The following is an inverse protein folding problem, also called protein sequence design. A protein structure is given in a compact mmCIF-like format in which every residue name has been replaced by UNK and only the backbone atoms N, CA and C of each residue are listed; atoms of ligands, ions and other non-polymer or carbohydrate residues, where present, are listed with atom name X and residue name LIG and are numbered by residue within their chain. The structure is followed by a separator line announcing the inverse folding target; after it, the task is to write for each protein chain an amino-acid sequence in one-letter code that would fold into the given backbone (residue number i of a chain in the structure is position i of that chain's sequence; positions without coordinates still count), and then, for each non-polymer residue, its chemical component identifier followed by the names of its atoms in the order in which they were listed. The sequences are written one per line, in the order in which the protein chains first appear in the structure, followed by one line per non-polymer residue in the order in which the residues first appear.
data_IF_960866382186
#
_entry.id   IF_960866382186
#
_cell.length_a   1.000
_cell.length_b   1.000
_cell.length_c   1.000
_cell.angle_alpha   90.00
_cell.angle_beta   90.00
_cell.angle_gamma   90.00
#
_symmetry.space_group_name_H-M   'P 1'
#
loop_
_entity.id
_entity.type
_entity.pdbx_description
1 polymer ?
#
# COMPACT_ATOMS: atom_id res chain seq x y z
N UNK A 1 9.74 14.61 40.07
CA UNK A 1 8.43 14.57 39.52
C UNK A 1 8.49 13.27 38.34
N UNK A 2 9.76 12.41 38.07
CA UNK A 2 9.88 10.90 38.05
C UNK A 2 9.29 10.26 38.83
N UNK A 3 9.85 10.47 39.95
CA UNK A 3 8.85 9.13 40.93
C UNK A 3 7.91 9.11 41.36
N UNK A 4 6.73 10.12 40.44
CA UNK A 4 5.43 10.46 41.15
C UNK A 4 4.63 9.50 39.57
N UNK A 5 5.34 9.00 38.59
CA UNK A 5 4.89 8.60 37.21
C UNK A 5 4.49 7.13 37.71
N UNK A 6 3.62 6.70 36.92
CA UNK A 6 3.32 5.20 37.31
C UNK A 6 2.85 4.60 35.39
N UNK A 7 3.38 3.12 35.56
CA UNK A 7 3.68 2.68 33.84
C UNK A 7 1.92 2.49 33.46
N UNK A 8 0.80 2.65 34.20
CA UNK A 8 -0.10 3.08 34.12
C UNK A 8 -0.80 4.43 33.74
N UNK A 9 -0.09 5.20 33.95
CA UNK A 9 -0.56 6.32 33.45
C UNK A 9 -0.22 6.66 31.94
N UNK A 10 -1.67 7.27 31.46
CA UNK A 10 -1.86 7.92 30.63
C UNK A 10 -0.87 9.09 29.64
N UNK A 11 0.09 8.31 29.17
CA UNK A 11 1.05 9.28 28.44
C UNK A 11 0.64 10.14 27.29
N UNK A 12 -0.31 9.21 26.09
CA UNK A 12 -0.64 10.05 24.87
C UNK A 12 -2.11 9.56 24.73
N UNK A 13 -2.93 10.84 24.11
CA UNK A 13 -3.83 10.89 23.68
C UNK A 13 -4.03 10.71 22.07
N UNK A 14 -4.40 10.04 21.55
CA UNK A 14 -4.33 9.89 19.78
C UNK A 14 -5.76 9.67 19.22
N UNK A 15 -5.80 11.15 18.55
CA UNK A 15 -7.14 11.44 17.92
C UNK A 15 -7.11 10.38 16.50
N UNK A 16 -8.62 9.47 16.13
CA UNK A 16 -8.53 8.45 15.30
C UNK A 16 -9.92 8.86 14.69
N UNK A 17 -9.96 9.12 13.33
CA UNK A 17 -10.87 9.27 12.45
C UNK A 17 -11.43 7.87 12.23
N UNK A 18 -12.52 7.52 13.11
CA UNK A 18 -13.52 5.72 13.02
C UNK A 18 -14.24 6.93 11.60
N UNK A 19 -15.12 5.17 11.43
CA UNK A 19 -15.81 5.80 10.25
C UNK A 19 -17.18 6.53 10.84
N UNK A 20 -17.22 7.45 11.93
CA UNK A 20 -17.84 8.24 12.48
C UNK A 20 -17.50 9.70 12.52
N UNK A 21 -17.85 10.50 12.09
CA UNK A 21 -17.55 12.02 11.80
C UNK A 21 -17.06 13.22 13.11
N UNK A 22 -17.11 12.19 14.39
CA UNK A 22 -16.25 12.47 15.14
C UNK A 22 -15.24 12.27 16.13
N UNK A 23 -14.09 12.70 15.53
CA UNK A 23 -12.55 11.66 16.00
C UNK A 23 -12.71 11.26 17.62
N UNK A 24 -11.97 9.80 17.41
CA UNK A 24 -11.97 9.42 18.92
C UNK A 24 -10.83 9.48 19.30
N UNK A 25 -10.59 9.72 20.77
CA UNK A 25 -9.50 9.80 21.38
C UNK A 25 -8.71 8.71 22.43
N UNK A 26 -7.93 8.01 21.79
CA UNK A 26 -7.34 6.46 22.35
C UNK A 26 -6.61 7.12 23.41
N UNK A 27 -6.98 6.71 24.38
CA UNK A 27 -5.84 6.81 25.70
C UNK A 27 -4.97 5.52 25.91
N UNK A 28 -3.37 5.74 25.65
CA UNK A 28 -2.48 5.01 25.87
C UNK A 28 -1.50 5.75 26.61
N UNK A 29 -1.10 4.11 27.86
CA UNK A 29 -0.37 4.43 28.97
C UNK A 29 1.22 3.97 28.27
N UNK A 30 1.95 4.51 29.42
CA UNK A 30 3.39 4.20 29.26
C UNK A 30 3.30 2.36 29.25
N UNK A 31 2.74 1.84 29.87
CA UNK A 31 3.17 0.50 29.95
C UNK A 31 2.56 0.32 28.03
N UNK A 32 1.63 0.21 27.43
CA UNK A 32 1.42 -0.26 26.43
C UNK A 32 2.50 0.13 25.46
N UNK A 33 2.35 1.74 25.61
CA UNK A 33 3.99 1.79 24.58
C UNK A 33 5.21 1.31 24.54
N UNK A 34 5.62 1.11 25.95
CA UNK A 34 6.96 0.63 26.21
C UNK A 34 7.17 -0.76 26.35
N UNK A 35 5.62 -1.56 25.95
CA UNK A 35 5.65 -3.01 25.71
C UNK A 35 5.43 -3.49 23.91
N UNK A 36 5.09 -2.70 23.86
CA UNK A 36 4.59 -2.58 22.38
C UNK A 36 6.12 -2.63 21.44
N UNK A 37 7.01 -1.43 22.22
CA UNK A 37 8.19 -1.12 21.33
C UNK A 37 9.19 -2.51 21.89
N UNK A 38 9.16 -3.09 22.99
CA UNK A 38 9.82 -4.08 23.73
C UNK A 38 9.59 -5.09 22.89
N UNK A 39 8.29 -5.63 22.52
CA UNK A 39 7.79 -6.99 21.73
C UNK A 39 8.38 -6.60 20.36
N UNK A 40 8.05 -5.65 19.35
CA UNK A 40 8.56 -5.52 18.11
C UNK A 40 10.21 -5.76 18.32
N UNK A 41 11.05 -4.91 19.18
CA UNK A 41 12.38 -5.49 19.18
C UNK A 41 12.93 -6.99 19.55
N UNK A 42 11.78 -7.73 20.18
CA UNK A 42 12.16 -8.66 20.08
C UNK A 42 11.91 -9.93 18.98
N UNK A 43 11.75 -9.13 17.80
CA UNK A 43 11.48 -9.77 16.74
C UNK A 43 12.62 -9.23 15.67
N UNK A 44 12.73 -8.04 15.68
CA UNK A 44 13.38 -6.96 15.10
C UNK A 44 14.87 -6.06 15.67
N UNK A 45 15.58 -6.49 16.45
CA UNK A 45 16.45 -5.57 17.47
C UNK A 45 16.91 -4.78 16.99
N UNK A 46 17.02 -3.51 17.44
CA UNK A 46 17.55 -2.15 17.60
C UNK A 46 18.83 -1.99 17.87
N UNK A 47 19.40 -1.05 17.57
CA UNK A 47 20.75 -0.54 18.63
C UNK A 47 20.55 0.67 18.68
N UNK A 48 22.07 1.20 19.57
CA UNK A 48 22.05 2.18 19.92
C UNK A 48 23.00 2.67 18.48
N UNK A 49 23.59 2.50 17.60
CA UNK A 49 24.01 2.94 16.82
C UNK A 49 23.51 2.71 15.19
N UNK A 50 22.41 2.52 15.05
CA UNK A 50 21.00 2.68 14.41
C UNK A 50 20.72 4.01 14.25
N UNK A 51 20.18 4.42 12.49
CA UNK A 51 19.98 5.73 12.29
C UNK A 51 18.26 4.95 11.91
N UNK A 52 17.27 6.13 12.20
CA UNK A 52 16.09 6.11 11.65
C UNK A 52 15.31 7.18 11.55
N UNK A 53 14.95 7.20 10.39
CA UNK A 53 14.91 8.51 9.58
C UNK A 53 12.89 8.60 10.13
N UNK A 54 12.43 9.73 10.73
CA UNK A 54 11.54 9.99 11.75
C UNK A 54 10.73 11.08 10.55
N UNK A 55 10.28 10.28 9.22
CA UNK A 55 9.57 10.50 8.15
C UNK A 55 8.11 11.07 8.54
N UNK A 56 6.89 10.19 9.44
CA UNK A 56 6.04 10.31 9.63
C UNK A 56 5.10 11.55 10.46
N UNK A 57 4.58 12.23 10.41
CA UNK A 57 3.66 12.91 11.46
C UNK A 57 3.46 12.20 13.01
N UNK A 58 4.20 13.34 14.20
CA UNK A 58 3.93 12.52 15.34
C UNK A 58 2.99 12.45 15.44
N UNK A 59 1.87 13.20 14.99
CA UNK A 59 0.55 13.16 15.53
C UNK A 59 -0.06 11.50 14.97
N UNK A 60 0.40 10.83 13.81
CA UNK A 60 0.30 9.49 13.76
C UNK A 60 1.13 8.01 14.68
N UNK A 61 0.55 7.46 15.62
CA UNK A 61 0.73 6.07 16.29
C UNK A 61 1.73 5.20 15.72
N UNK A 62 2.31 5.64 14.35
CA UNK A 62 3.18 4.71 13.53
C UNK A 62 4.53 5.59 14.14
N UNK A 63 4.71 7.03 14.05
CA UNK A 63 5.84 7.31 14.11
C UNK A 63 5.98 7.91 16.17
N UNK A 64 5.24 7.56 17.39
CA UNK A 64 5.73 7.50 18.45
C UNK A 64 5.97 6.04 19.09
N UNK A 65 5.14 5.22 17.93
CA UNK A 65 6.06 3.29 17.94
C UNK A 65 7.45 3.65 17.98
N UNK A 66 8.03 4.16 17.03
CA UNK A 66 9.01 3.72 16.59
C UNK A 66 10.31 5.19 17.45
N UNK A 67 9.78 6.14 17.51
CA UNK A 67 10.84 7.05 17.84
C UNK A 67 10.76 7.29 19.94
N UNK A 68 9.49 7.33 20.08
CA UNK A 68 9.10 6.99 21.70
C UNK A 68 9.52 5.42 22.22
N UNK A 69 8.59 4.89 21.56
CA UNK A 69 8.43 3.41 22.51
C UNK A 69 10.20 2.84 22.34
N UNK A 70 10.48 2.64 20.56
CA UNK A 70 11.69 1.92 20.34
C UNK A 70 12.87 3.00 21.24
N UNK A 71 12.70 4.11 20.35
CA UNK A 71 14.26 5.17 20.28
C UNK A 71 14.14 5.74 21.60
N UNK A 72 13.47 5.55 22.39
CA UNK A 72 14.00 5.50 24.34
C UNK A 72 14.39 4.41 24.65
N UNK A 73 14.21 3.08 24.09
CA UNK A 73 14.56 1.96 24.73
C UNK A 73 16.01 1.30 24.10
N UNK A 74 15.85 1.72 22.72
CA UNK A 74 17.21 1.21 22.46
C UNK A 74 18.48 2.43 21.83
N UNK A 75 18.16 3.48 22.20
CA UNK A 75 18.94 4.66 22.37
C UNK A 75 19.28 5.03 20.55
N UNK A 76 18.86 4.93 19.76
CA UNK A 76 19.05 4.96 18.70
C UNK A 76 18.58 6.36 17.85
N UNK A 77 19.37 6.78 16.89
CA UNK A 77 19.76 8.23 16.21
C UNK A 77 18.46 8.26 15.52
N UNK A 78 17.66 9.82 15.99
CA UNK A 78 16.54 10.03 14.82
C UNK A 78 16.62 11.21 14.32
N UNK A 79 16.93 10.73 12.84
CA UNK A 79 16.89 11.87 11.94
C UNK A 79 15.74 12.27 11.10
N UNK A 80 15.41 13.91 11.08
CA UNK A 80 14.40 13.89 10.65
C UNK A 80 14.16 14.71 9.44
N UNK A 81 13.48 15.00 8.44
CA UNK A 81 13.90 15.36 7.24
C UNK A 81 13.58 17.37 7.56
N UNK A 82 14.16 17.69 6.06
CA UNK A 82 13.90 19.30 6.31
C UNK A 82 12.34 19.43 6.69
N UNK A 83 11.95 18.99 5.30
CA UNK A 83 11.00 19.35 4.78
C UNK A 83 10.26 18.06 3.96
N UNK A 84 8.73 18.00 3.88
CA UNK A 84 8.15 17.03 3.31
C UNK A 84 9.10 16.65 1.74
N UNK A 85 9.37 17.88 0.77
CA UNK A 85 9.69 17.51 -0.53
C UNK A 85 11.40 17.31 -0.17
N UNK A 86 12.03 17.55 0.54
CA UNK A 86 13.25 16.89 0.43
C UNK A 86 13.26 15.22 1.21
N UNK A 87 12.19 15.14 1.80
CA UNK A 87 12.33 13.42 2.20
C UNK A 87 13.22 12.79 1.53
N UNK A 88 13.11 12.28 0.68
CA UNK A 88 13.68 11.69 -0.33
C UNK A 88 14.96 12.12 -0.61
N UNK A 89 15.67 13.37 -0.30
CA UNK A 89 17.08 13.14 -0.45
C UNK A 89 17.68 13.56 0.48
N UNK A 90 17.02 13.50 1.94
CA UNK A 90 17.43 13.32 3.27
C UNK A 90 17.47 11.90 3.52
N UNK A 91 16.58 10.96 3.12
CA UNK A 91 16.79 9.30 3.74
C UNK A 91 18.12 9.12 2.74
N UNK A 92 18.49 9.39 1.77
CA UNK A 92 19.92 9.01 1.05
C UNK A 92 20.65 9.19 1.49
N UNK A 93 20.69 10.45 2.05
CA UNK A 93 21.89 11.17 3.03
C UNK A 93 22.33 10.38 4.42
N UNK A 94 20.72 10.16 5.13
CA UNK A 94 20.89 9.31 5.97
C UNK A 94 21.41 7.98 5.95
N UNK A 95 20.81 7.88 4.95
CA UNK A 95 21.20 6.25 4.99
C UNK A 95 20.74 4.85 6.05
N UNK A 96 19.63 5.00 6.29
CA UNK A 96 19.15 4.53 7.46
C UNK A 96 19.25 2.87 7.90
N UNK A 97 19.42 2.50 8.94
CA UNK A 97 19.15 1.38 9.27
C UNK A 97 18.20 0.73 9.47
N UNK A 98 16.96 1.62 9.84
CA UNK A 98 15.47 0.99 9.87
C UNK A 98 14.54 2.36 9.63
N UNK A 99 13.32 1.83 8.92
CA UNK A 99 12.96 2.63 7.85
C UNK A 99 11.17 2.48 8.24
N UNK A 100 10.31 3.16 8.14
CA UNK A 100 9.16 2.83 8.65
C UNK A 100 8.33 3.93 8.02
N UNK A 101 7.51 3.51 6.71
CA UNK A 101 6.42 4.03 5.90
C UNK A 101 5.52 3.64 5.28
N UNK A 102 4.27 4.22 5.59
CA UNK A 102 3.13 3.57 4.31
C UNK A 102 3.58 3.33 2.73
N UNK A 103 2.72 2.59 1.86
CA UNK A 103 3.38 2.04 0.89
C UNK A 103 3.74 2.81 0.15
N UNK A 104 2.62 3.91 0.07
CA UNK A 104 2.79 5.29 -0.92
C UNK A 104 4.35 5.71 -1.24
N UNK A 105 5.47 5.82 -0.04
CA UNK A 105 6.33 5.81 -0.13
C UNK A 105 7.23 5.06 -0.88
N UNK A 106 7.03 3.77 -0.74
CA UNK A 106 8.24 2.67 -1.66
C UNK A 106 7.57 2.21 -2.85
N UNK A 107 5.74 2.72 -3.14
CA UNK A 107 5.04 3.19 -4.45
C UNK A 107 5.94 4.19 -4.96
N UNK A 108 6.05 4.92 -4.45
CA UNK A 108 6.94 6.57 -5.69
C UNK A 108 8.45 6.29 -5.62
N UNK A 109 9.08 5.19 -4.80
CA UNK A 109 10.60 4.76 -4.63
C UNK A 109 10.14 3.96 -5.92
N UNK A 110 9.75 2.94 -6.38
CA UNK A 110 9.75 1.93 -7.18
C UNK A 110 9.46 2.92 -8.85
N UNK A 111 8.40 3.80 -8.59
CA UNK A 111 8.03 4.85 -10.12
C UNK A 111 9.10 5.12 -10.49
N UNK A 112 9.97 5.97 -9.85
CA UNK A 112 10.99 6.99 -9.69
C UNK A 112 12.14 5.84 -10.63
N UNK A 113 12.50 4.41 -10.14
CA UNK A 113 13.05 3.47 -10.61
C UNK A 113 12.71 3.29 -12.09
N UNK A 114 11.40 3.02 -12.19
CA UNK A 114 10.90 2.66 -13.81
C UNK A 114 11.17 3.87 -14.25
N UNK A 115 10.56 5.01 -14.00
CA UNK A 115 10.63 6.25 -15.12
C UNK A 115 12.69 6.60 -15.00
N UNK A 116 13.18 6.16 -14.57
CA UNK A 116 14.55 6.55 -14.99
C UNK A 116 15.48 5.16 -15.87
N UNK A 117 14.97 4.36 -15.67
CA UNK A 117 14.59 2.81 -16.67
C UNK A 117 14.06 3.03 -17.55
N UNK A 118 12.91 3.75 -18.01
CA UNK A 118 12.22 4.50 -18.88
C UNK A 118 13.35 5.30 -20.29
N UNK A 119 14.03 6.36 -19.21
CA UNK A 119 14.49 6.97 -20.14
C UNK A 119 16.18 6.41 -19.97
N UNK A 120 16.31 5.71 -19.36
CA UNK A 120 18.18 5.12 -19.36
C UNK A 120 18.25 4.80 -20.87
N UNK A 121 20.08 4.68 -21.42
CA UNK A 121 20.85 4.33 -22.40
C UNK A 121 20.21 2.78 -22.90
N UNK A 122 20.10 1.94 -23.40
CA UNK A 122 19.83 0.54 -24.36
C UNK A 122 21.01 0.01 -23.14
N UNK A 123 22.01 0.08 -23.19
CA UNK A 123 23.04 -0.91 -22.20
C UNK A 123 22.72 -0.39 -21.10
N UNK A 124 22.53 0.66 -20.46
CA UNK A 124 22.39 0.39 -19.28
C UNK A 124 20.79 -0.12 -19.02
N UNK A 125 19.36 0.17 -19.26
CA UNK A 125 18.47 -0.84 -19.60
C UNK A 125 18.65 -2.21 -19.73
N UNK A 126 19.65 -2.74 -20.54
CA UNK A 126 19.87 -4.21 -20.57
C UNK A 126 20.59 -4.82 -19.27
N UNK A 127 21.40 -3.91 -18.53
CA UNK A 127 21.57 -4.27 -17.33
C UNK A 127 20.67 -4.30 -16.49
N UNK A 128 19.92 -3.28 -16.07
CA UNK A 128 19.22 -3.45 -15.59
C UNK A 128 17.96 -4.43 -15.72
N UNK A 129 17.73 -4.90 -16.68
CA UNK A 129 16.77 -5.71 -16.85
C UNK A 129 17.33 -7.42 -16.30
N UNK A 130 18.58 -7.54 -16.88
CA UNK A 130 19.55 -8.70 -16.65
C UNK A 130 19.75 -9.01 -14.94
N UNK A 131 20.21 -7.57 -14.16
CA UNK A 131 20.26 -7.54 -12.82
C UNK A 131 19.16 -8.03 -12.23
N UNK A 132 17.80 -7.13 -12.10
CA UNK A 132 16.34 -7.72 -11.97
C UNK A 132 15.61 -9.05 -12.14
N UNK A 133 16.10 -9.65 -13.38
CA UNK A 133 15.97 -11.40 -13.46
C UNK A 133 16.35 -11.30 -13.03
N UNK A 134 17.62 -11.62 -12.46
CA UNK A 134 18.53 -12.61 -11.52
C UNK A 134 17.88 -12.24 -9.99
N UNK A 135 17.79 -10.98 -9.96
CA UNK A 135 17.27 -10.15 -8.23
C UNK A 135 15.97 -11.58 -8.22
N UNK A 136 15.01 -11.18 -8.79
CA UNK A 136 13.43 -11.59 -8.77
C UNK A 136 13.83 -12.94 -8.73
N UNK A 137 14.66 -14.08 -9.81
CA UNK A 137 14.48 -15.61 -9.69
C UNK A 137 15.06 -15.72 -8.09
N UNK A 138 16.36 -14.93 -7.88
CA UNK A 138 17.04 -15.59 -6.74
C UNK A 138 15.68 -15.23 -5.26
N UNK A 139 15.11 -13.96 -5.45
CA UNK A 139 14.27 -13.60 -4.33
C UNK A 139 12.92 -14.56 -4.22
N UNK A 140 12.61 -15.46 -5.46
CA UNK A 140 11.47 -16.47 -5.64
C UNK A 140 12.12 -17.88 -4.63
N UNK A 141 13.18 -18.05 -5.16
CA UNK A 141 14.09 -19.10 -4.38
C UNK A 141 13.72 -19.60 -3.11
N UNK A 142 14.26 -17.79 -2.52
CA UNK A 142 14.13 -17.44 -1.27
C UNK A 142 12.63 -17.64 -0.32
N UNK A 143 11.55 -16.93 -0.84
CA UNK A 143 10.72 -17.12 -0.49
C UNK A 143 9.89 -18.32 -0.48
N UNK A 144 10.22 -19.07 -1.51
CA UNK A 144 10.04 -20.56 -1.49
C UNK A 144 10.90 -21.91 -0.60
N UNK A 145 11.57 -20.84 -0.02
CA UNK A 145 12.74 -21.48 0.89
C UNK A 145 13.32 -22.64 0.02
N UNK A 146 13.71 -22.86 -0.93
CA UNK A 146 14.25 -23.47 -1.72
C UNK A 146 15.84 -22.85 -2.04
N UNK A 147 16.73 -23.78 -1.89
CA UNK A 147 17.94 -23.49 -1.80
C UNK A 147 18.72 -22.73 -3.36
N UNK A 148 19.56 -21.47 -2.62
CA UNK A 148 19.88 -21.00 -4.11
C UNK A 148 21.01 -21.52 -4.73
N UNK A 149 21.04 -22.04 -6.00
CA UNK A 149 22.08 -22.47 -6.56
C UNK A 149 23.33 -21.76 -6.59
N UNK A 150 24.56 -22.43 -5.95
CA UNK A 150 25.86 -21.44 -6.24
C UNK A 150 26.30 -20.50 -7.33
N UNK A 151 25.83 -21.17 -8.77
CA UNK A 151 25.98 -20.30 -9.73
C UNK A 151 25.06 -19.31 -10.11
N UNK A 152 23.41 -19.11 -9.35
CA UNK A 152 23.01 -18.45 -8.89
C UNK A 152 23.41 -17.00 -7.99
N UNK A 153 23.80 -17.73 -6.97
CA UNK A 153 24.77 -16.39 -5.59
C UNK A 153 25.76 -15.95 -6.42
N UNK A 154 26.90 -16.74 -7.34
CA UNK A 154 27.63 -15.64 -7.85
C UNK A 154 27.04 -14.52 -9.12
N UNK A 155 26.00 -15.00 -10.18
CA UNK A 155 25.48 -14.28 -10.32
C UNK A 155 24.48 -13.50 -10.02
N UNK A 156 23.93 -13.19 -8.93
CA UNK A 156 23.24 -12.18 -7.56
C UNK A 156 24.55 -11.51 -7.39
N UNK A 157 25.81 -11.31 -7.23
CA UNK A 157 26.81 -11.21 -6.67
C UNK A 157 26.73 -10.04 -7.90
N UNK A 158 27.53 -10.56 -9.06
CA UNK A 158 27.38 -9.59 -10.24
C UNK A 158 26.73 -9.01 -10.27
N UNK A 159 25.46 -9.08 -10.34
CA UNK A 159 24.01 -8.28 -10.39
C UNK A 159 24.09 -7.02 -9.30
N UNK A 160 24.35 -7.75 -8.36
CA UNK A 160 24.82 -6.66 -6.86
C UNK A 160 25.88 -5.39 -7.01
N UNK A 161 26.73 -5.84 -7.43
CA UNK A 161 27.80 -5.16 -7.62
C UNK A 161 28.08 -4.54 -9.17
N UNK A 162 27.24 -4.34 -10.33
CA UNK A 162 26.77 -3.71 -11.19
C UNK A 162 25.57 -2.67 -11.32
N UNK A 163 24.48 -3.69 -10.59
CA UNK A 163 23.13 -2.38 -10.40
C UNK A 163 22.74 -2.44 -9.12
N UNK A 164 22.07 -3.41 -8.44
CA UNK A 164 21.63 -3.08 -7.02
C UNK A 164 22.38 -2.68 -6.30
N UNK A 165 23.54 -2.44 -5.62
CA UNK A 165 24.40 -1.69 -4.85
C UNK A 165 23.99 -0.28 -4.84
N UNK A 166 24.01 0.26 -6.23
CA UNK A 166 23.83 1.73 -6.98
C UNK A 166 22.68 2.15 -6.88
N UNK A 167 21.38 1.23 -7.20
CA UNK A 167 20.04 1.64 -7.41
C UNK A 167 19.68 1.48 -5.71
N UNK A 168 19.80 0.35 -4.72
CA UNK A 168 19.60 0.53 -2.85
C UNK A 168 20.47 2.09 -2.63
N UNK A 169 21.44 3.18 -3.10
CA UNK A 169 21.97 3.32 -2.83
C UNK A 169 21.04 5.09 -3.44
N UNK A 170 21.20 5.30 -4.56
CA UNK A 170 20.34 6.21 -4.83
C UNK A 170 18.45 6.33 -4.55
N UNK A 171 18.31 4.95 -3.50
CA UNK A 171 16.90 5.04 -3.00
C UNK A 171 17.06 5.18 -1.55
N UNK A 172 18.44 5.55 -1.43
CA UNK A 172 18.80 5.60 0.62
C UNK A 172 18.71 4.65 1.53
N UNK A 173 18.66 3.00 0.58
CA UNK A 173 18.53 2.02 1.39
C UNK A 173 19.57 0.94 1.14
N UNK A 174 21.13 1.69 1.19
CA UNK A 174 22.40 0.96 0.94
C UNK A 174 22.64 0.46 2.26
N UNK A 175 22.12 0.86 3.77
CA UNK A 175 22.46 0.53 5.76
C UNK A 175 21.58 -0.55 5.63
N UNK A 176 20.24 -0.18 5.15
CA UNK A 176 18.68 -0.69 5.82
C UNK A 176 19.16 -2.06 6.43
N UNK A 177 18.63 -2.48 7.19
CA UNK A 177 18.32 -3.88 7.82
C UNK A 177 17.26 -3.96 7.57
N UNK A 178 16.43 -3.56 8.22
CA UNK A 178 14.70 -3.31 8.46
C UNK A 178 13.99 -2.32 7.98
N UNK A 179 12.99 -2.74 7.34
CA UNK A 179 11.81 -1.63 6.51
C UNK A 179 10.84 -2.34 6.52
N UNK A 180 9.66 -1.23 7.07
CA UNK A 180 8.18 -1.77 7.26
C UNK A 180 7.24 -0.82 6.39
N UNK A 181 6.56 -1.60 6.06
CA UNK A 181 5.03 -0.87 5.51
C UNK A 181 4.20 -1.12 6.55
N UNK A 182 3.29 -0.34 5.94
CA UNK A 182 1.81 -0.06 7.13
C UNK A 182 0.72 0.71 6.77
N UNK A 183 -0.58 0.35 7.40
CA UNK A 183 -1.83 1.64 7.30
C UNK A 183 -2.60 1.61 6.46
N UNK A 184 -1.83 0.77 5.04
CA UNK A 184 -2.56 0.23 3.88
C UNK A 184 -1.67 -1.11 3.47
N UNK A 185 -2.87 -1.50 2.67
CA UNK A 185 -2.36 -2.69 1.35
C UNK A 185 -1.30 -2.18 0.85
N UNK A 186 -0.09 -3.04 0.70
CA UNK A 186 0.79 -2.81 -0.63
C UNK A 186 0.76 -3.51 -1.89
N UNK A 187 1.34 -4.08 -2.67
CA UNK A 187 1.16 -4.40 -3.79
C UNK A 187 2.12 -5.66 -4.08
N UNK A 188 1.50 -7.36 -4.15
CA UNK A 188 3.08 -8.06 -3.85
C UNK A 188 4.17 -7.81 -4.97
N UNK A 189 4.18 -7.01 -6.00
CA UNK A 189 5.37 -6.72 -6.88
C UNK A 189 6.23 -5.91 -6.28
N UNK A 190 5.88 -4.85 -5.37
CA UNK A 190 6.66 -4.13 -4.78
C UNK A 190 7.51 -4.61 -3.82
N UNK A 191 7.08 -5.98 -3.05
CA UNK A 191 7.34 -6.70 -2.24
C UNK A 191 8.47 -6.98 -3.03
N UNK A 192 8.24 -7.91 -4.30
CA UNK A 192 8.89 -8.29 -5.23
C UNK A 192 10.21 -8.01 -5.66
N UNK A 193 9.83 -6.14 -5.70
CA UNK A 193 10.84 -5.36 -5.92
C UNK A 193 12.14 -4.80 -5.40
N UNK A 194 11.83 -4.43 -4.22
CA UNK A 194 12.64 -4.79 -2.84
C UNK A 194 13.58 -5.66 -2.60
N UNK A 195 12.74 -6.89 -2.33
CA UNK A 195 13.51 -8.19 -2.34
C UNK A 195 14.17 -8.47 -3.14
N UNK A 196 14.00 -8.44 -4.36
CA UNK A 196 14.65 -8.44 -5.91
C UNK A 196 16.46 -7.83 -5.07
N UNK A 197 16.35 -6.37 -4.94
CA UNK A 197 17.58 -5.88 -5.08
C UNK A 197 18.30 -5.82 -3.48
N UNK A 198 17.89 -6.91 -2.30
CA UNK A 198 17.85 -6.71 -1.42
C UNK A 198 17.78 -6.24 -0.03
N UNK A 199 16.35 -5.43 -0.31
CA UNK A 199 16.06 -4.97 0.78
C UNK A 199 14.98 -5.68 1.50
N UNK A 200 15.00 -5.81 2.87
CA UNK A 200 13.77 -6.90 3.46
C UNK A 200 12.64 -5.94 4.00
N UNK A 201 11.96 -5.68 3.08
CA UNK A 201 10.25 -4.82 3.45
C UNK A 201 9.78 -6.11 3.74
N UNK A 202 9.28 -5.76 5.11
CA UNK A 202 8.17 -6.72 6.01
C UNK A 202 6.88 -5.47 6.23
N UNK A 203 5.70 -6.31 5.66
CA UNK A 203 4.13 -5.67 6.05
C UNK A 203 4.42 -5.98 7.34
N UNK A 204 3.96 -4.88 7.90
CA UNK A 204 2.84 -4.54 9.34
C UNK A 204 1.64 -4.52 9.34
N UNK A 205 1.33 -5.14 10.21
CA UNK A 205 -0.71 -4.65 10.86
C UNK A 205 -0.41 -4.51 12.07
N UNK A 206 -1.68 -3.27 12.24
CA UNK A 206 -1.39 -2.77 13.21
C UNK A 206 -2.43 -1.55 13.59
N UNK A 207 -3.05 -0.59 14.50
CA UNK A 207 -3.74 0.03 14.88
C UNK A 207 -3.40 0.99 16.08
N UNK A 208 -4.03 2.31 16.34
CA UNK A 208 -3.48 3.00 17.20
C UNK A 208 -4.24 2.19 18.67
N UNK A 209 -5.32 2.32 18.55
CA UNK A 209 -5.64 1.09 19.93
C UNK A 209 -5.29 0.10 20.30
N UNK A 210 -4.07 -0.11 19.38
CA UNK A 210 -3.22 -1.51 19.75
C UNK A 210 -1.38 -1.24 20.55
N UNK A 211 -1.62 0.24 20.31
CA UNK A 211 0.00 1.00 20.19
C UNK A 211 0.42 1.21 19.60
N UNK A 212 -0.01 0.55 17.85
CA UNK A 212 1.26 0.58 17.00
C UNK A 212 0.86 -0.72 16.12
N UNK A 213 2.28 -1.53 15.81
CA UNK A 213 2.40 -2.65 15.13
C UNK A 213 1.45 -4.33 16.38
N UNK A 214 0.62 -4.90 15.92
CA UNK A 214 0.67 -6.23 16.28
C UNK A 214 0.94 -7.09 15.53
N UNK A 215 1.00 -7.16 14.39
CA UNK A 215 1.67 -8.37 13.64
C UNK A 215 2.36 -8.03 12.83
N UNK A 216 3.67 -8.93 11.78
CA UNK A 216 4.73 -8.14 11.96
C UNK A 216 5.32 -9.73 11.13
N UNK A 217 5.38 -9.57 9.51
CA UNK A 217 6.25 -10.23 9.00
C UNK A 217 7.76 -10.54 9.82
N UNK A 218 8.12 -12.11 9.23
CA UNK A 218 10.01 -12.05 9.61
C UNK A 218 10.81 -12.80 8.86
N UNK A 219 11.54 -12.18 9.73
CA UNK A 219 12.76 -12.53 8.54
C UNK A 219 12.54 -13.70 7.84
N UNK A 220 12.81 -14.02 6.56
CA UNK A 220 12.90 -15.40 5.61
C UNK A 220 11.57 -15.86 5.59
N UNK A 221 9.95 -15.24 6.05
CA UNK A 221 9.38 -15.69 6.50
C UNK A 221 7.96 -14.38 5.86
N UNK A 222 8.43 -14.25 4.68
CA UNK A 222 7.49 -13.28 3.86
C UNK A 222 6.56 -13.49 2.89
N UNK A 223 5.41 -13.77 3.08
CA UNK A 223 4.17 -13.93 1.98
C UNK A 223 3.15 -12.65 2.00
N UNK A 224 3.84 -12.16 0.34
CA UNK A 224 3.12 -10.93 0.05
C UNK A 224 1.82 -10.83 0.14
N UNK A 225 0.50 -11.96 0.28
CA UNK A 225 -0.49 -11.98 0.49
C UNK A 225 -1.07 -11.33 1.97
N UNK A 226 0.17 -11.74 2.64
CA UNK A 226 -0.19 -11.56 4.68
C UNK A 226 0.38 -10.29 5.24
N UNK A 227 -0.27 -9.94 6.12
CA UNK A 227 1.00 -9.35 7.26
C UNK A 227 1.59 -9.88 8.35
N UNK A 228 1.95 -10.69 8.01
CA UNK A 228 2.97 -11.91 9.37
C UNK A 228 2.01 -12.86 10.07
N UNK A 229 3.21 -12.55 11.15
CA UNK A 229 2.52 -13.46 12.41
C UNK A 229 2.29 -12.49 13.68
N UNK A 230 1.49 -12.91 14.55
CA UNK A 230 1.48 -12.10 15.74
C UNK A 230 2.68 -11.74 16.74
N UNK A 231 3.15 -10.09 16.56
CA UNK A 231 4.21 -10.13 17.70
C UNK A 231 4.40 -10.73 19.26
N UNK A 232 5.63 -11.02 19.68
CA UNK A 232 5.21 -11.58 21.37
C UNK A 232 4.03 -10.80 21.74
N UNK A 233 3.58 -11.90 23.02
CA UNK A 233 2.55 -11.24 23.86
C UNK A 233 1.25 -10.71 23.65
N UNK A 234 1.24 -10.93 22.08
CA UNK A 234 0.15 -10.64 21.15
C UNK A 234 -0.81 -11.71 20.84
N UNK A 235 -2.11 -11.90 21.22
CA UNK A 235 -3.28 -13.45 20.34
C UNK A 235 -3.69 -12.11 19.39
N UNK A 236 -4.33 -13.17 18.00
CA UNK A 236 -4.63 -12.57 17.31
C UNK A 236 -6.18 -13.52 17.09
N UNK A 237 -7.14 -13.55 16.91
CA UNK A 237 -8.38 -14.61 16.73
C UNK A 237 -8.90 -13.54 15.35
N UNK A 238 -9.58 -14.67 14.55
CA UNK A 238 -11.58 -14.36 13.96
C UNK A 238 -12.00 -14.86 14.42
N UNK A 239 -13.10 -14.05 14.45
CA UNK A 239 -14.54 -14.30 15.12
C UNK A 239 -15.25 -15.15 13.50
N UNK A 240 -16.59 -15.27 14.13
CA UNK A 240 -17.53 -16.07 13.54
C UNK A 240 -18.10 -15.88 12.16
N UNK A 241 -18.23 -14.30 12.32
CA UNK A 241 -18.20 -13.25 11.01
C UNK A 241 -16.94 -12.71 10.27
N UNK A 242 -15.30 -12.88 10.72
CA UNK A 242 -14.58 -12.99 9.77
C UNK A 242 -13.81 -11.42 10.77
N UNK A 243 -14.34 -11.02 11.90
CA UNK A 243 -13.56 -9.99 12.29
C UNK A 243 -12.25 -10.44 12.98
N UNK A 244 -11.14 -9.60 12.91
CA UNK A 244 -9.99 -9.81 14.04
C UNK A 244 -10.04 -9.25 14.70
N UNK A 245 -9.63 -10.01 15.86
CA UNK A 245 -9.49 -9.42 17.20
C UNK A 245 -8.47 -9.69 17.83
N UNK A 246 -7.88 -8.90 18.35
CA UNK A 246 -6.88 -9.08 19.41
C UNK A 246 -6.63 -8.77 21.34
N UNK A 247 -5.56 -9.47 21.56
CA UNK A 247 -5.47 -9.07 22.87
C UNK A 247 -3.53 -9.08 23.13
N UNK A 248 -3.34 -8.39 23.49
CA UNK A 248 -2.45 -7.36 23.76
C UNK A 248 -1.98 -6.56 25.37
N UNK A 249 -1.02 -6.81 26.25
CA UNK A 249 -0.77 -5.68 27.19
C UNK A 249 -0.58 -4.37 26.15
N UNK A 250 -0.19 -4.00 24.76
CA UNK A 250 -0.45 -2.76 24.07
C UNK A 250 -1.81 -2.23 24.05
N UNK A 251 -2.68 -2.98 24.19
CA UNK A 251 -4.12 -2.57 24.05
C UNK A 251 -4.48 -1.37 25.02
N UNK A 252 -4.86 -0.12 24.53
CA UNK A 252 -5.24 0.75 25.10
C UNK A 252 -6.72 0.67 25.80
N UNK A 253 -6.75 2.23 26.70
CA UNK A 253 -6.80 1.68 28.32
C UNK A 253 -8.75 2.44 27.78
N UNK A 254 -8.79 2.58 26.66
CA UNK A 254 -10.23 3.11 26.10
C UNK A 254 -10.25 4.26 25.43
N UNK A 255 -11.39 4.65 25.02
CA UNK A 255 -11.77 5.91 24.28
C UNK A 255 -11.80 7.29 25.63
N UNK A 256 -11.22 8.19 25.82
CA UNK A 256 -11.31 9.21 26.08
C UNK A 256 -13.13 10.07 26.23
N UNK A 257 -13.00 9.89 27.01
CA UNK A 257 -15.30 10.20 27.20
C UNK A 257 -16.28 9.75 26.58
N UNK A 258 -15.72 8.46 26.32
CA UNK A 258 -16.43 7.52 25.34
C UNK A 258 -16.68 6.17 26.19
N UNK A 259 -17.40 6.04 26.95
CA UNK A 259 -17.61 4.94 27.98
C UNK A 259 -18.23 3.53 26.86
N UNK A 260 -19.08 4.28 26.39
CA UNK A 260 -19.79 3.23 25.20
C UNK A 260 -19.21 2.73 23.98
N UNK A 261 -18.20 3.83 23.75
CA UNK A 261 -17.83 3.33 22.17
C UNK A 261 -16.20 2.11 22.74
N UNK A 262 -15.94 2.49 24.11
CA UNK A 262 -14.71 2.19 24.88
C UNK A 262 -15.23 0.30 24.77
N UNK A 263 -16.75 0.28 25.40
CA UNK A 263 -17.37 -1.05 25.66
C UNK A 263 -17.59 -1.63 24.45
N UNK A 264 -17.86 -1.30 23.11
CA UNK A 264 -18.03 -1.72 21.88
C UNK A 264 -16.83 -2.35 21.25
N UNK A 265 -15.46 -1.45 21.51
CA UNK A 265 -14.25 -1.60 21.20
C UNK A 265 -13.96 -2.58 21.60
N UNK A 266 -13.49 -2.85 23.14
CA UNK A 266 -12.49 -3.66 24.29
C UNK A 266 -14.11 -4.45 24.84
N UNK A 267 -14.13 -6.05 24.46
CA UNK A 267 -14.93 -7.21 25.30
C UNK A 267 -14.01 -8.14 25.57
N UNK A 268 -13.92 -8.28 27.05
CA UNK A 268 -13.36 -9.38 27.51
C UNK A 268 -12.00 -9.48 26.95
N UNK A 269 -11.43 -8.13 27.49
CA UNK A 269 -9.76 -7.87 27.27
C UNK A 269 -9.50 -8.17 25.61
N UNK A 270 -10.41 -8.47 25.02
CA UNK A 270 -10.29 -8.75 22.92
C UNK A 270 -10.22 -7.24 22.56
N UNK A 271 -9.46 -6.56 21.71
CA UNK A 271 -9.59 -5.48 20.93
C UNK A 271 -10.23 -5.51 19.69
N UNK A 272 -12.04 -5.05 19.53
CA UNK A 272 -12.27 -5.20 18.25
C UNK A 272 -12.11 -4.40 17.02
N UNK A 273 -10.80 -4.76 15.96
CA UNK A 273 -10.40 -3.85 15.37
C UNK A 273 -11.53 -3.31 14.19
N UNK A 274 -12.48 -3.82 14.01
CA UNK A 274 -13.51 -3.74 12.76
C UNK A 274 -12.83 -4.02 11.28
N UNK A 275 -11.81 -4.70 11.64
CA UNK A 275 -11.15 -5.00 10.02
C UNK A 275 -11.82 -6.87 9.88
N UNK A 276 -11.70 -7.25 8.36
CA UNK A 276 -11.58 -8.36 8.24
C UNK A 276 -10.23 -9.13 7.81
N UNK A 277 -10.58 -10.39 8.16
CA UNK A 277 -9.26 -11.35 7.83
C UNK A 277 -9.44 -12.56 7.95
N UNK A 278 -8.50 -13.72 7.81
CA UNK A 278 -8.66 -14.57 8.35
C UNK A 278 -6.84 -15.31 8.32
N UNK A 279 -6.94 -16.67 9.34
CA UNK A 279 -5.22 -16.63 9.41
C UNK A 279 -5.25 -17.94 8.57
N UNK A 280 -3.80 -17.81 7.80
CA UNK A 280 -3.82 -19.30 7.03
C UNK A 280 -3.30 -20.33 7.46
N UNK A 281 -3.03 -21.35 6.93
CA UNK A 281 -2.44 -22.44 7.41
C UNK A 281 -1.40 -22.67 8.08
N UNK A 282 -0.38 -21.65 7.45
CA UNK A 282 1.15 -21.39 8.23
C UNK A 282 0.97 -20.47 9.04
N UNK A 283 -0.16 -19.76 10.03
CA UNK A 283 -0.37 -19.12 11.00
C UNK A 283 -0.28 -17.57 10.59
N UNK A 284 -0.32 -17.08 9.50
CA UNK A 284 -0.27 -16.20 8.56
C UNK A 284 -1.24 -15.35 8.81
N UNK A 285 -1.74 -13.95 9.33
CA UNK A 285 -3.00 -13.22 9.50
C UNK A 285 -2.53 -12.67 7.58
N UNK A 286 -3.85 -12.63 6.80
CA UNK A 286 -4.61 -12.45 5.50
C UNK A 286 -5.54 -11.63 5.93
N UNK A 287 -5.19 -9.93 5.89
CA UNK A 287 -6.03 -8.48 5.72
C UNK A 287 -6.77 -7.96 4.86
N UNK A 288 -8.21 -8.08 4.57
CA UNK A 288 -8.67 -7.66 3.48
C UNK A 288 -9.07 -6.36 3.71
N UNK A 289 -10.10 -5.73 4.49
CA UNK A 289 -9.94 -4.36 4.40
C UNK A 289 -10.97 -4.14 6.06
N UNK A 290 -11.08 -3.16 6.08
CA UNK A 290 -12.57 -3.03 6.66
C UNK A 290 -13.89 -3.73 6.33
N UNK A 291 -14.04 -4.25 7.80
CA UNK A 291 -15.33 -5.10 7.30
C UNK A 291 -16.29 -3.98 6.69
N UNK A 292 -16.39 -3.04 6.92
CA UNK A 292 -17.47 -1.97 5.98
C UNK A 292 -17.21 -2.20 4.83
N UNK A 293 -16.07 -2.14 4.05
CA UNK A 293 -15.29 -1.64 2.71
C UNK A 293 -15.23 -2.71 2.06
N UNK A 294 -15.31 -3.93 2.60
CA UNK A 294 -15.57 -5.46 1.58
C UNK A 294 -16.39 -4.98 0.74
N UNK A 295 -16.71 -5.47 -0.87
CA UNK A 295 -17.56 -5.80 -1.44
C UNK A 295 -18.33 -7.24 -1.54
N UNK A 296 -19.83 -7.36 -2.02
CA UNK A 296 -20.16 -8.79 -2.22
C UNK A 296 -20.75 -8.66 -3.01
N UNK A 297 -20.02 -9.30 -4.14
CA UNK A 297 -21.00 -10.14 -5.35
C UNK A 297 -22.49 -10.72 -5.34
N UNK A 298 -22.66 -10.34 -6.27
CA UNK A 298 -24.35 -11.03 -6.51
C UNK A 298 -24.44 -12.47 -5.84
N UNK A 299 -23.17 -13.34 -6.31
CA UNK A 299 -23.26 -14.87 -6.01
C UNK A 299 -22.92 -14.73 -3.92
N UNK A 300 -23.03 -14.06 -3.33
CA UNK A 300 -22.17 -13.97 -2.05
C UNK A 300 -21.09 -13.59 -2.13
N UNK A 301 -19.87 -14.13 -3.15
CA UNK A 301 -18.38 -13.65 -2.84
C UNK A 301 -18.12 -12.77 -2.13
N UNK A 302 -17.09 -12.40 -1.23
CA UNK A 302 -16.22 -11.19 -0.92
C UNK A 302 -15.25 -10.98 -1.42
N UNK A 303 -15.00 -9.28 -1.94
CA UNK A 303 -13.51 -9.20 -2.64
C UNK A 303 -13.26 -7.96 -1.85
N UNK A 304 -12.26 -7.73 -1.81
CA UNK A 304 -11.74 -5.99 -1.47
C UNK A 304 -11.39 -5.52 -2.95
N UNK A 305 -11.68 -4.05 -2.92
CA UNK A 305 -11.61 -3.15 -4.10
C UNK A 305 -10.23 -2.90 -3.98
N UNK A 306 -10.47 -2.03 -2.60
CA UNK A 306 -8.52 -1.43 -2.33
C UNK A 306 -7.55 -2.67 -2.98
N UNK A 307 -7.75 -3.85 -2.61
CA UNK A 307 -6.35 -5.03 -3.04
C UNK A 307 -6.34 -4.64 -4.47
N UNK A 308 -7.31 -4.70 -5.15
CA UNK A 308 -6.97 -4.67 -6.53
C UNK A 308 -6.49 -3.35 -6.87
N UNK A 309 -7.00 -2.22 -6.54
CA UNK A 309 -6.32 -1.00 -7.23
C UNK A 309 -5.10 -0.67 -6.81
N UNK A 310 -3.91 -1.31 -5.61
CA UNK A 310 -3.26 -1.12 -5.48
C UNK A 310 -2.23 -1.95 -6.13
N UNK A 311 -2.90 -3.19 -6.51
CA UNK A 311 -1.60 -4.17 -7.35
C UNK A 311 -1.60 -3.76 -8.91
N UNK A 312 -2.73 -3.06 -9.53
CA UNK A 312 -2.51 -2.58 -10.35
C UNK A 312 -2.12 -0.80 -10.67
N UNK A 313 -1.52 0.14 -9.80
CA UNK A 313 -0.84 1.03 -9.17
C UNK A 313 0.77 0.68 -9.37
N UNK A 314 1.28 -0.78 -9.16
CA UNK A 314 2.57 -0.84 -9.46
C UNK A 314 2.82 -0.63 -11.12
N UNK A 315 1.87 -0.83 -11.74
CA UNK A 315 2.45 -0.13 -13.20
C UNK A 315 2.50 1.62 -13.09
N UNK A 316 3.78 1.44 -13.94
CA UNK A 316 3.96 3.22 -13.88
C UNK A 316 3.06 3.58 -15.20
N UNK A 317 2.47 3.01 -15.77
CA UNK A 317 1.41 3.33 -17.06
C UNK A 317 -0.06 3.77 -15.84
N UNK A 318 -0.26 3.29 -15.17
CA UNK A 318 -1.82 2.95 -14.22
C UNK A 318 -1.26 4.54 -12.95
N UNK A 319 -2.19 5.19 -13.19
CA UNK A 319 -2.30 6.68 -12.00
C UNK A 319 -3.21 6.21 -11.02
N UNK A 320 -4.21 6.36 -11.34
CA UNK A 320 -5.43 5.63 -10.31
C UNK A 320 -6.41 4.50 -10.77
N UNK A 321 -7.00 4.06 -9.28
CA UNK A 321 -7.84 2.66 -10.28
C UNK A 321 -9.05 3.06 -9.31
N UNK A 322 -10.59 2.76 -9.86
CA UNK A 322 -11.71 2.44 -9.55
C UNK A 322 -11.91 1.22 -10.20
N UNK A 323 -12.34 0.21 -8.79
CA UNK A 323 -12.83 -1.23 -8.88
C UNK A 323 -14.37 -0.99 -8.54
N UNK A 324 -15.20 -1.77 -9.41
CA UNK A 324 -16.58 -2.33 -8.79
C UNK A 324 -16.68 -3.47 -9.29
N UNK A 325 -17.85 -3.68 -8.23
CA UNK A 325 -18.18 -5.14 -8.34
C UNK A 325 -19.33 -5.58 -7.11
N UNK A 326 -19.79 -4.04 -6.53
CA UNK A 326 -20.48 -4.22 -5.43
C UNK A 326 -22.02 -4.78 -5.86
N UNK A 327 -22.80 -6.06 -5.36
CA UNK A 327 -24.13 -6.37 -5.65
C UNK A 327 -24.16 -6.83 -7.50
N UNK A 328 -23.05 -6.97 -8.13
CA UNK A 328 -22.62 -7.35 -9.29
C UNK A 328 -21.87 -8.65 -9.52
N UNK A 329 -22.41 -9.29 -11.08
CA UNK A 329 -21.80 -10.70 -11.68
C UNK A 329 -20.21 -10.49 -11.07
N UNK A 330 -19.55 -9.67 -11.19
CA UNK A 330 -18.31 -9.79 -11.27
C UNK A 330 -17.08 -8.23 -11.24
N UNK A 331 -15.95 -8.56 -11.22
CA UNK A 331 -15.28 -6.79 -10.55
C UNK A 331 -14.59 -6.93 -12.24
N UNK A 332 -15.26 -5.04 -12.28
CA UNK A 332 -15.04 -4.65 -13.33
C UNK A 332 -13.80 -3.13 -12.80
N UNK A 333 -13.33 -2.49 -13.35
CA UNK A 333 -12.21 -1.75 -13.26
C UNK A 333 -12.29 -0.62 -13.97
N UNK A 334 -12.29 0.71 -13.67
CA UNK A 334 -11.60 2.16 -14.74
C UNK A 334 -10.84 2.49 -13.76
N UNK A 335 -9.90 2.85 -15.05
CA UNK A 335 -8.42 3.24 -15.06
C UNK A 335 -7.97 4.79 -15.58
N UNK A 336 -7.47 5.36 -14.35
CA UNK A 336 -6.89 6.46 -15.23
C UNK A 336 -5.31 6.35 -15.11
N UNK A 337 -5.19 6.63 -16.36
CA UNK A 337 -3.56 6.72 -16.74
C UNK A 337 -2.48 7.57 -16.22
N UNK A 338 -1.68 7.32 -16.34
CA UNK A 338 -0.43 8.25 -16.16
C UNK A 338 -0.06 9.17 -17.54
N UNK A 339 -0.26 10.01 -17.49
CA UNK A 339 -0.24 10.95 -18.44
C UNK A 339 1.25 11.52 -18.81
N UNK A 340 2.00 11.81 -18.21
CA UNK A 340 3.26 11.77 -18.19
C UNK A 340 4.33 10.43 -18.61
N UNK A 341 3.69 9.59 -17.94
CA UNK A 341 4.64 8.13 -17.99
C UNK A 341 3.82 7.61 -19.96
N UNK A 342 2.89 7.63 -19.59
CA UNK A 342 2.18 7.07 -20.80
C UNK A 342 2.31 8.09 -22.47
N UNK A 343 2.75 9.05 -21.98
CA UNK A 343 3.30 10.20 -23.12
C UNK A 343 4.25 9.90 -23.20
N UNK A 344 5.39 9.63 -22.95
CA UNK A 344 6.95 9.43 -22.88
C UNK A 344 7.04 7.79 -23.54
N UNK A 345 5.98 6.85 -23.67
CA UNK A 345 6.00 5.83 -23.74
C UNK A 345 5.70 5.79 -25.32
N UNK A 346 3.99 6.79 -25.11
CA UNK A 346 3.48 6.98 -26.40
C UNK A 346 4.70 7.28 -27.66
N UNK A 347 5.29 8.51 -27.47
CA UNK A 347 6.11 9.46 -27.76
C UNK A 347 7.60 8.49 -28.46
N UNK A 348 8.38 7.77 -27.26
CA UNK A 348 8.72 6.57 -27.49
C UNK A 348 8.56 5.60 -28.66
N UNK A 349 7.30 5.72 -29.14
CA UNK A 349 6.72 5.04 -30.39
C UNK A 349 6.10 5.28 -31.43
N UNK A 350 6.78 6.34 -31.53
CA UNK A 350 5.92 7.72 -33.03
C UNK A 350 4.84 7.66 -32.65
N UNK A 351 3.67 7.65 -31.34
CA UNK A 351 2.47 7.44 -31.47
C UNK A 351 2.50 9.24 -31.28
N UNK A 352 1.35 9.62 -32.31
CA UNK A 352 1.18 10.96 -31.83
C UNK A 352 -0.46 11.23 -31.10
N UNK A 353 0.08 12.03 -30.16
CA UNK A 353 -1.73 12.69 -29.44
C UNK A 353 -1.72 13.95 -29.22
N UNK A 354 -2.35 14.74 -29.40
CA UNK A 354 -2.62 16.41 -28.35
C UNK A 354 -3.05 16.52 -26.97
N UNK A 355 -3.53 15.56 -26.54
CA UNK A 355 -3.85 15.76 -24.92
C UNK A 355 -4.12 14.41 -24.45
N UNK A 356 -4.32 14.49 -23.12
CA UNK A 356 -4.90 13.00 -22.32
C UNK A 356 -6.31 12.50 -22.79
N UNK A 357 -7.11 12.91 -22.73
CA UNK A 357 -8.68 12.06 -23.41
C UNK A 357 -8.14 11.62 -24.38
N UNK A 358 -7.34 12.27 -25.55
CA UNK A 358 -6.99 11.37 -26.74
C UNK A 358 -5.89 10.47 -26.23
N UNK A 359 -5.08 10.59 -25.60
CA UNK A 359 -4.01 9.81 -25.33
C UNK A 359 -4.64 8.37 -24.78
N UNK A 360 -5.45 8.89 -23.68
CA UNK A 360 -6.49 7.89 -22.94
C UNK A 360 -7.17 6.94 -23.65
N UNK A 361 -7.57 7.15 -24.95
CA UNK A 361 -8.35 6.85 -25.92
C UNK A 361 -7.77 5.45 -26.82
N UNK A 362 -6.55 6.04 -26.98
CA UNK A 362 -5.61 5.31 -28.38
C UNK A 362 -5.61 3.98 -27.98
N UNK A 363 -6.04 2.82 -28.75
CA UNK A 363 -6.20 1.13 -29.13
C UNK A 363 -4.90 0.86 -28.40
N UNK A 364 -3.43 1.53 -29.01
CA UNK A 364 -2.18 0.61 -28.28
C UNK A 364 -2.07 1.36 -26.52
N UNK A 365 -2.82 1.94 -25.94
CA UNK A 365 -3.09 2.48 -24.64
C UNK A 365 -3.89 1.25 -23.91
N UNK A 366 -4.81 0.80 -24.69
CA UNK A 366 -5.41 -0.41 -23.98
C UNK A 366 -4.79 -1.10 -24.31
N UNK A 367 -4.19 -1.41 -24.87
CA UNK A 367 -3.55 -3.08 -24.76
C UNK A 367 -2.39 -2.89 -24.22
N UNK A 368 -1.92 -1.80 -24.01
CA UNK A 368 -0.86 -1.56 -22.72
C UNK A 368 -1.50 -1.44 -20.93
N UNK A 369 -2.78 -0.90 -21.18
CA UNK A 369 -3.44 -1.17 -20.09
C UNK A 369 -3.61 -2.86 -19.66
N UNK A 370 -4.36 -3.46 -20.31
CA UNK A 370 -4.81 -4.67 -20.94
C UNK A 370 -3.92 -5.53 -20.14
N UNK A 371 -2.58 -5.38 -21.01
CA UNK A 371 -1.32 -6.33 -20.49
C UNK A 371 -1.06 -6.52 -18.74
N UNK A 372 -1.28 -5.38 -18.35
CA UNK A 372 -0.88 -5.30 -16.92
C UNK A 372 -2.06 -5.81 -16.67
N UNK A 373 -3.15 -5.59 -16.55
CA UNK A 373 -4.37 -6.38 -16.17
C UNK A 373 -4.62 -7.65 -16.70
N UNK A 374 -4.00 -8.71 -17.36
CA UNK A 374 -4.06 -9.67 -17.42
C UNK A 374 -2.70 -10.17 -16.60
N UNK A 375 -1.80 -9.45 -16.71
CA UNK A 375 -0.23 -9.65 -15.69
C UNK A 375 -0.90 -10.04 -14.36
N UNK A 376 -1.85 -9.41 -13.82
CA UNK A 376 -2.19 -9.32 -12.22
C UNK A 376 -3.82 -10.71 -12.15
N UNK A 377 -4.32 -10.39 -13.03
CA UNK A 377 -5.36 -11.24 -12.94
C UNK A 377 -4.40 -12.87 -12.85
N UNK A 378 -3.45 -12.94 -13.76
CA UNK A 378 -2.65 -14.50 -13.12
C UNK A 378 -2.42 -15.10 -12.20
N UNK A 379 -2.60 -14.16 -10.86
CA UNK A 379 -2.24 -14.06 -9.41
C UNK A 379 -4.00 -14.12 -8.38
N UNK A 380 -4.81 -13.57 -9.10
CA UNK A 380 -6.24 -13.47 -8.60
C UNK A 380 -6.68 -14.94 -8.89
N UNK A 381 -7.73 -15.47 -7.71
CA UNK A 381 -8.35 -16.40 -8.05
C UNK A 381 -9.52 -16.27 -9.10
N UNK A 382 -10.13 -16.98 -9.76
CA UNK A 382 -10.86 -16.56 -10.81
C UNK A 382 -11.90 -15.75 -10.57
N UNK A 383 -12.56 -16.18 -9.44
CA UNK A 383 -13.62 -15.09 -9.05
C UNK A 383 -13.57 -13.82 -8.94
N UNK A 384 -12.37 -13.43 -8.34
CA UNK A 384 -11.48 -11.70 -8.21
C UNK A 384 -11.23 -11.26 -9.42
N UNK A 385 -10.90 -12.25 -10.94
CA UNK A 385 -10.56 -11.34 -11.92
C UNK A 385 -11.21 -10.71 -12.38
N UNK A 386 -10.10 -9.71 -12.75
CA UNK A 386 -11.27 -8.22 -13.38
C UNK A 386 -11.69 -9.02 -14.96
N UNK A 387 -13.18 -9.04 -15.51
CA UNK A 387 -13.43 -9.10 -16.64
C UNK A 387 -13.32 -8.11 -17.54
N UNK A 388 -13.62 -6.84 -17.15
CA UNK A 388 -13.83 -5.37 -17.88
C UNK A 388 -13.49 -4.52 -18.00
N UNK A 389 -12.56 -3.18 -18.48
CA UNK A 389 -12.33 -2.41 -18.18
C UNK A 389 -12.40 -1.12 -18.82
N UNK A 390 -12.17 -0.16 -18.53
CA UNK A 390 -11.93 1.49 -19.40
C UNK A 390 -10.88 1.70 -19.24
N UNK A 391 -10.81 2.99 -19.95
CA UNK A 391 -9.38 4.08 -19.64
C UNK A 391 -10.51 5.57 -19.41
N UNK A 392 -10.25 5.87 -18.36
CA UNK A 392 -10.96 6.94 -17.85
C UNK A 392 -10.29 7.89 -18.73
N UNK A 393 -10.93 9.22 -19.57
CA UNK A 393 -10.76 10.20 -20.65
C UNK A 393 -10.26 11.43 -19.39
N UNK A 394 -10.25 11.44 -18.14
CA UNK A 394 -9.03 12.72 -17.43
C UNK A 394 -9.03 11.15 -15.93
N UNK A 395 -8.23 12.10 -15.61
CA UNK A 395 -7.48 12.08 -14.40
C UNK A 395 -8.87 12.35 -12.96
N UNK A 396 -8.98 11.60 -11.57
CA UNK A 396 -9.41 11.76 -10.94
C UNK A 396 -9.20 12.70 -10.14
N UNK A 397 -9.85 14.37 -9.95
CA UNK A 397 -9.74 15.20 -8.92
C UNK A 397 -10.56 15.53 -7.90
N UNK A 398 -9.70 16.08 -6.95
CA UNK A 398 -10.38 16.10 -5.42
C UNK A 398 -11.18 17.57 -5.84
N UNK A 399 -11.31 18.47 -6.39
CA UNK A 399 -11.88 19.78 -6.25
C UNK A 399 -12.86 19.33 -7.39
N UNK A 400 -12.97 18.14 -8.25
CA UNK A 400 -14.29 18.16 -8.51
C UNK A 400 -15.16 16.70 -8.17
N UNK A 401 -14.64 16.88 -6.72
CA UNK A 401 -15.14 15.75 -5.37
C UNK A 401 -15.82 14.44 -6.16
N UNK A 402 -14.03 14.51 -6.69
CA UNK A 402 -13.98 12.71 -6.91
C UNK A 402 -13.37 11.84 -5.58
N UNK A 403 -12.26 12.41 -5.50
CA UNK A 403 -11.05 12.20 -4.46
C UNK A 403 -11.11 13.29 -3.04
N UNK A 404 -11.19 12.81 -1.85
CA UNK A 404 -10.76 13.44 -0.98
C UNK A 404 -9.65 14.03 -0.81
N UNK A 405 -8.92 15.39 -0.25
CA UNK A 405 -8.12 16.35 -0.07
C UNK A 405 -6.79 15.15 0.35
N UNK A 406 -6.92 14.59 0.63
CA UNK A 406 -6.12 12.61 0.81
C UNK A 406 -6.23 11.85 0.48
N UNK A 407 -6.93 11.89 -1.17
CA UNK A 407 -6.52 11.15 -2.42
C UNK A 407 -7.39 10.07 -1.95
N UNK A 408 -8.50 10.03 -1.30
CA UNK A 408 -9.06 8.62 -1.23
C UNK A 408 -10.68 9.20 -2.19
N UNK A 409 -10.72 7.81 -2.85
CA UNK A 409 -11.63 7.95 -4.08
C UNK A 409 -12.85 8.07 -3.26
N UNK A 410 -14.11 8.51 -3.49
CA UNK A 410 -15.36 8.73 -2.98
C UNK A 410 -16.56 8.14 -3.50
N UNK A 411 -16.59 7.07 -3.48
CA UNK A 411 -16.81 5.80 -4.39
C UNK A 411 -18.50 5.82 -4.78
N UNK A 412 -19.48 6.30 -3.62
CA UNK A 412 -20.28 6.72 -3.33
C UNK A 412 -20.85 7.67 -5.12
N UNK A 413 -20.15 8.78 -4.47
CA UNK A 413 -20.18 10.19 -5.62
C UNK A 413 -19.96 9.93 -7.14
N UNK A 414 -18.61 9.16 -7.31
CA UNK A 414 -17.96 8.48 -8.11
C UNK A 414 -19.02 7.29 -9.26
N UNK A 415 -19.80 6.50 -8.39
CA UNK A 415 -20.64 5.38 -8.89
C UNK A 415 -22.36 6.67 -9.17
N UNK A 416 -22.08 7.00 -8.79
CA UNK A 416 -23.33 8.40 -9.13
C UNK A 416 -23.04 9.57 -10.55
N UNK A 417 -21.98 9.83 -10.54
CA UNK A 417 -21.49 10.58 -11.51
C UNK A 417 -21.42 10.11 -12.93
N UNK A 418 -20.28 8.91 -12.38
CA UNK A 418 -20.58 7.79 -13.81
C UNK A 418 -21.41 6.92 -14.06
N UNK A 419 -22.72 6.49 -13.76
CA UNK A 419 -23.44 5.77 -14.06
C UNK A 419 -23.29 4.97 -15.25
N UNK A 420 -23.30 5.91 -16.18
CA UNK A 420 -23.21 5.28 -17.78
C UNK A 420 -22.04 4.57 -17.89
N UNK A 421 -20.92 4.61 -17.35
CA UNK A 421 -19.53 3.69 -17.33
C UNK A 421 -19.91 2.81 -16.74
N UNK A 422 -20.29 2.68 -15.63
CA UNK A 422 -20.75 1.60 -14.65
C UNK A 422 -21.71 0.83 -15.24
N UNK A 423 -23.17 1.14 -16.22
CA UNK A 423 -23.71 0.74 -16.93
C UNK A 423 -22.94 -0.49 -18.21
N UNK A 424 -22.45 0.34 -18.96
CA UNK A 424 -21.77 0.11 -19.88
C UNK A 424 -20.64 -1.06 -19.76
N UNK A 425 -19.88 -0.95 -18.62
CA UNK A 425 -19.19 -2.08 -17.81
C UNK A 425 -19.70 -3.80 -17.18
N UNK A 426 -20.93 -3.16 -17.42
CA UNK A 426 -22.06 -4.65 -16.88
C UNK A 426 -22.93 -4.78 -18.33
N UNK A 427 -23.26 -4.19 -19.51
CA UNK A 427 -23.68 -4.51 -20.27
C UNK A 427 -23.01 -5.07 -21.82
N UNK A 428 -23.57 -5.35 -22.85
CA UNK A 428 -23.15 -5.54 -24.06
C UNK A 428 -22.17 -4.95 -25.07
N UNK A 429 -22.46 -3.89 -24.23
CA UNK A 429 -21.69 -2.71 -25.28
C UNK A 429 -20.72 -2.35 -25.35
N UNK A 430 -19.90 -2.56 -26.68
CA UNK A 430 -18.55 -2.09 -26.78
C UNK A 430 -17.74 -0.80 -26.55
N UNK A 431 -18.09 0.42 -26.43
CA UNK A 431 -18.45 1.98 -26.13
C UNK A 431 -19.11 2.71 -25.19
N UNK A 432 -18.50 3.43 -24.65
CA UNK A 432 -19.62 4.26 -23.85
C UNK A 432 -19.20 5.57 -24.24
N UNK A 433 -20.56 5.99 -24.54
CA UNK A 433 -20.17 7.65 -24.73
C UNK A 433 -20.96 8.54 -23.84
N UNK A 434 -19.81 9.16 -23.38
CA UNK A 434 -19.94 10.02 -22.79
C UNK A 434 -19.73 11.48 -22.45
N UNK A 435 -21.03 11.88 -22.41
CA UNK A 435 -21.50 13.86 -22.80
C UNK A 435 -21.67 14.24 -21.24
N UNK A 436 -20.27 14.84 -21.41
CA UNK A 436 -20.82 15.68 -19.71
C UNK A 436 -20.51 17.13 -20.23
N UNK A 437 -20.32 18.11 -19.02
CA UNK A 437 -20.17 19.60 -18.64
C UNK A 437 -19.22 19.45 -17.75
N UNK A 438 -17.62 19.86 -17.54
CA UNK A 438 -17.17 20.40 -16.74
C UNK A 438 -16.83 21.49 -16.68
N UNK A 439 -16.85 21.83 -15.06
CA UNK A 439 -17.34 23.26 -14.69
C UNK A 439 -15.68 23.56 -14.18
N UNK A 440 -14.83 23.89 -14.30
CA UNK A 440 -13.68 24.40 -13.94
C UNK A 440 -13.79 25.23 -12.80
N UNK A 441 -12.91 25.23 -12.12
CA UNK A 441 -12.44 26.13 -10.54
C UNK A 441 -12.96 27.94 -11.25
N UNK A 442 -12.18 28.30 -12.45
CA UNK A 442 -12.31 29.76 -12.65
C UNK A 442 -13.74 30.17 -13.28
N UNK A 443 -15.16 29.04 -13.52
CA UNK A 443 -16.70 28.89 -13.63
C UNK A 443 -16.35 29.01 -15.24
N UNK A 444 -15.45 28.21 -15.96
CA UNK A 444 -15.72 27.91 -17.80
C UNK A 444 -15.96 26.26 -17.24
N UNK A 445 -16.98 26.67 -18.11
CA UNK A 445 -17.98 25.33 -18.55
C UNK A 445 -17.33 24.32 -19.94
N UNK A 446 -16.74 23.30 -19.92
CA UNK A 446 -16.22 22.68 -20.96
C UNK A 446 -17.20 21.57 -21.10
N UNK A 447 -17.70 21.57 -22.22
CA UNK A 447 -18.25 20.35 -23.01
C UNK A 447 -17.49 19.60 -23.42
N UNK A 448 -17.73 18.07 -22.53
CA UNK A 448 -16.91 16.65 -22.84
C UNK A 448 -17.43 16.07 -23.94
N UNK A 449 -17.35 15.63 -25.03
CA UNK A 449 -18.01 14.44 -25.79
C UNK A 449 -16.98 13.28 -26.26
N UNK A 450 -17.12 12.53 -25.69
CA UNK A 450 -15.94 11.10 -25.53
C UNK A 450 -16.44 9.73 -25.72
N UNK A 451 -15.99 8.83 -26.20
CA UNK A 451 -16.25 7.85 -26.61
C UNK A 451 -15.39 7.18 -25.66
N UNK A 452 -15.41 6.46 -24.69
CA UNK A 452 -14.63 5.46 -24.34
C UNK A 452 -14.72 3.81 -24.64
N UNK A 453 -13.94 3.26 -25.23
CA UNK A 453 -13.90 1.82 -25.46
C UNK A 453 -13.82 0.95 -24.17
N UNK A 454 -15.14 -0.21 -24.32
CA UNK A 454 -14.80 -1.02 -23.04
C UNK A 454 -14.51 -2.24 -23.80
N UNK A 455 -13.31 -2.81 -22.54
CA UNK A 455 -12.56 -3.77 -23.30
C UNK A 455 -12.68 -5.11 -22.24
N UNK A 456 -12.63 -6.04 -22.72
CA UNK A 456 -12.73 -7.45 -22.16
C UNK A 456 -11.04 -8.31 -22.06
N UNK A 457 -11.28 -8.43 -20.81
CA UNK A 457 -9.83 -9.26 -20.32
C UNK A 457 -9.79 -10.77 -20.39
N UNK A 458 -8.67 -10.74 -21.24
CA UNK A 458 -8.75 -12.44 -21.24
C UNK A 458 -8.33 -12.66 -19.94
N UNK A 459 -9.32 -13.99 -19.67
CA UNK A 459 -9.03 -14.43 -18.26
C UNK A 459 -8.03 -15.76 -18.25
#
# INVERSE_FOLDING_TARGET
LISKGKAEDVCLLFYTSGTTALPKGALLTHYNMLTMGQNLMRVDPYFETDDFVSYLPYAWIGEQMMSISCGIQAGFTLNFPEEPETAQENIREIGPHVMFAPPRVYEQMVRNVQVKYLDASWSKRKAYELAMKIGYYVAELEFTKKPVPFYWKGLNYLAYLGVHKKLKDHLGLSRIRDTYTGGAAMGPDHFRFFHSIGVNLKQIYGQTEIAGISVLHRDGDIKFDTVGVPIPETEVKITPDGEIISKSPSVFIGYYKMPEETAKTLKDDWLHSGDTGFIDAEGHLVVFDRTKDVMILSDGTKFAPQYLETRLKFSPYIREVWAIGDKKPYVTIVICIDYAVVGNWAEARNIVYSSYPELSQIPQVYELIQKEIVKMNRDLPPIARVKRFVNLYKEFDADDDELTRTRKLRRTFVEERYKDIVNGLYSDVSTVHMDTNITYEDGRVVHIKTDMKVMEVPQ
#
